data_IF_342148239401
#
_entry.id   IF_342148239401
#
_cell.length_a   1.000
_cell.length_b   1.000
_cell.length_c   1.000
_cell.angle_alpha   90.00
_cell.angle_beta   90.00
_cell.angle_gamma   90.00
#
_symmetry.space_group_name_H-M   'P 1'
#
loop_
_entity.id
_entity.type
_entity.pdbx_description
1 polymer ?
#
# COMPACT_ATOMS: atom_id res chain seq x y z
N UNK A 1 -29.60 -5.63 -17.36
CA UNK A 1 -28.72 -6.48 -17.58
C UNK A 1 -27.29 -6.94 -17.09
N UNK A 2 -27.20 -7.27 -16.11
CA UNK A 2 -25.35 -7.36 -15.16
C UNK A 2 -24.85 -8.04 -16.45
N UNK A 3 -23.78 -7.84 -16.80
CA UNK A 3 -22.84 -8.46 -17.38
C UNK A 3 -22.14 -9.30 -16.36
N UNK A 4 -22.53 -10.41 -15.88
CA UNK A 4 -21.52 -11.23 -15.12
C UNK A 4 -20.19 -11.46 -16.14
N UNK A 5 -19.47 -10.78 -15.18
CA UNK A 5 -17.93 -10.89 -15.54
C UNK A 5 -17.81 -12.73 -15.53
N UNK A 6 -17.90 -13.64 -16.76
CA UNK A 6 -17.87 -14.77 -16.55
C UNK A 6 -15.63 -14.68 -16.24
N UNK A 7 -15.27 -15.45 -15.22
CA UNK A 7 -14.13 -15.70 -15.20
C UNK A 7 -13.85 -16.97 -15.69
N UNK A 8 -13.51 -16.58 -17.04
CA UNK A 8 -12.93 -17.76 -17.78
C UNK A 8 -12.17 -18.73 -16.52
N UNK A 9 -12.55 -20.11 -16.59
CA UNK A 9 -12.61 -21.13 -15.80
C UNK A 9 -11.21 -22.03 -16.31
N UNK A 10 -10.73 -21.71 -17.69
CA UNK A 10 -9.58 -21.93 -17.99
C UNK A 10 -8.42 -21.24 -17.86
N UNK A 11 -8.13 -20.80 -17.25
CA UNK A 11 -6.87 -19.87 -16.58
C UNK A 11 -6.40 -20.62 -15.00
N UNK A 12 -5.41 -21.97 -15.30
CA UNK A 12 -5.25 -22.19 -13.89
C UNK A 12 -3.89 -21.15 -13.60
N UNK A 13 -4.19 -20.35 -13.20
CA UNK A 13 -3.61 -19.49 -11.99
C UNK A 13 -2.46 -20.27 -11.27
N UNK A 14 -1.11 -21.29 -12.12
CA UNK A 14 -0.47 -21.68 -11.11
C UNK A 14 0.87 -20.91 -10.76
N UNK A 15 0.27 -20.32 -9.39
CA UNK A 15 1.21 -19.92 -8.84
C UNK A 15 2.62 -20.63 -8.31
N UNK A 16 3.41 -20.45 -8.85
CA UNK A 16 4.76 -21.55 -8.64
C UNK A 16 4.76 -21.84 -7.17
N UNK A 17 4.58 -21.58 -5.83
CA UNK A 17 4.50 -22.03 -4.97
C UNK A 17 3.21 -22.81 -4.79
N UNK A 18 1.92 -23.10 -5.40
CA UNK A 18 0.52 -23.68 -4.79
C UNK A 18 1.17 -25.47 -5.30
N UNK A 19 1.92 -25.03 -6.60
CA UNK A 19 2.36 -26.21 -7.18
C UNK A 19 3.64 -27.32 -6.24
N UNK A 20 4.76 -26.19 -6.54
CA UNK A 20 6.16 -26.82 -5.78
C UNK A 20 5.56 -27.07 -4.43
N UNK A 21 4.84 -26.93 -3.52
CA UNK A 21 4.58 -27.10 -1.90
C UNK A 21 3.71 -27.81 -1.41
N UNK A 22 2.94 -28.35 -2.69
CA UNK A 22 1.48 -29.09 -2.09
C UNK A 22 0.23 -28.39 -1.41
N UNK A 23 0.22 -27.18 -1.34
CA UNK A 23 -0.34 -26.23 -0.45
C UNK A 23 -2.28 -26.80 -0.54
N UNK A 24 -2.65 -26.24 0.34
CA UNK A 24 -4.22 -26.38 0.87
C UNK A 24 -4.53 -25.00 1.15
N UNK A 25 -6.15 -24.78 0.68
CA UNK A 25 -6.36 -23.30 0.77
C UNK A 25 -7.15 -23.08 2.18
N UNK A 26 -7.53 -22.27 2.92
CA UNK A 26 -8.40 -21.65 3.71
C UNK A 26 -9.86 -21.64 3.11
N UNK A 27 -10.98 -21.69 3.80
CA UNK A 27 -12.03 -22.14 3.61
C UNK A 27 -13.23 -20.74 3.44
N UNK A 28 -12.94 -19.19 4.14
CA UNK A 28 -13.35 -18.45 4.04
C UNK A 28 -13.77 -17.62 2.53
N UNK A 29 -14.62 -17.42 2.31
CA UNK A 29 -14.95 -17.04 1.12
C UNK A 29 -15.68 -15.43 1.26
N UNK A 30 -15.84 -14.44 0.48
CA UNK A 30 -15.96 -13.32 0.97
C UNK A 30 -17.37 -13.26 1.49
N UNK A 31 -18.17 -13.86 1.64
CA UNK A 31 -19.55 -13.61 2.49
C UNK A 31 -18.95 -14.32 4.28
N UNK A 32 -18.33 -15.10 4.21
CA UNK A 32 -17.82 -15.80 5.57
C UNK A 32 -16.87 -14.22 6.04
N UNK A 33 -16.23 -13.45 5.64
CA UNK A 33 -15.81 -12.51 6.02
C UNK A 33 -16.31 -11.18 6.24
N UNK A 34 -17.33 -11.05 5.46
CA UNK A 34 -18.73 -9.96 5.80
C UNK A 34 -19.05 -10.41 7.04
N UNK A 35 -19.37 -11.52 7.40
CA UNK A 35 -20.27 -11.84 8.14
C UNK A 35 -19.32 -12.05 9.65
N UNK A 36 -18.02 -12.28 9.48
CA UNK A 36 -17.27 -12.35 10.98
C UNK A 36 -17.26 -10.83 11.20
N UNK A 37 -17.00 -9.56 10.13
CA UNK A 37 -16.75 -8.02 10.22
C UNK A 37 -18.31 -7.91 11.10
N UNK A 38 -19.40 -8.67 11.14
CA UNK A 38 -20.77 -8.07 11.70
C UNK A 38 -20.76 -8.66 12.92
N UNK A 39 -20.17 -9.61 13.16
CA UNK A 39 -20.56 -10.27 14.44
C UNK A 39 -19.48 -9.14 15.27
N UNK A 40 -18.03 -9.38 14.47
CA UNK A 40 -17.15 -8.36 15.83
C UNK A 40 -17.42 -6.51 16.07
N UNK A 41 -18.58 -6.14 15.28
CA UNK A 41 -19.32 -4.80 15.81
C UNK A 41 -20.64 -5.12 16.46
N UNK A 42 -21.23 -6.14 16.72
CA UNK A 42 -22.02 -6.29 17.19
C UNK A 42 -21.24 -6.49 18.62
N UNK A 43 -20.25 -6.97 19.00
CA UNK A 43 -19.26 -7.67 20.04
C UNK A 43 -19.05 -6.26 20.84
N UNK A 44 -18.84 -5.15 20.12
CA UNK A 44 -18.06 -4.07 20.56
C UNK A 44 -19.51 -2.95 20.59
N UNK A 45 -20.25 -2.71 20.44
CA UNK A 45 -21.35 -2.12 20.99
C UNK A 45 -21.94 -3.10 22.38
N UNK A 46 -21.90 -4.05 22.53
CA UNK A 46 -22.50 -4.95 23.53
C UNK A 46 -21.04 -4.19 24.79
N UNK A 47 -20.16 -4.20 24.66
CA UNK A 47 -19.14 -3.59 25.13
C UNK A 47 -19.36 -2.59 25.63
N UNK A 48 -19.56 -1.42 24.91
CA UNK A 48 -19.96 -0.31 25.43
C UNK A 48 -21.33 0.09 25.63
N UNK A 49 -21.97 -0.81 25.51
CA UNK A 49 -23.29 -0.47 26.82
C UNK A 49 -23.33 -0.83 27.91
N UNK A 50 -22.27 -2.10 28.43
CA UNK A 50 -21.42 -3.00 29.19
C UNK A 50 -20.83 -1.89 30.25
N UNK A 51 -20.25 -1.02 29.18
CA UNK A 51 -19.06 0.46 30.45
C UNK A 51 -20.17 1.69 30.20
N UNK A 52 -21.17 1.63 30.34
CA UNK A 52 -21.97 2.86 30.64
C UNK A 52 -22.09 3.67 29.50
N UNK A 53 -21.57 3.69 28.52
CA UNK A 53 -21.13 4.62 27.08
C UNK A 53 -22.83 5.21 27.06
N UNK A 54 -23.02 6.21 26.82
CA UNK A 54 -24.37 7.30 26.56
C UNK A 54 -24.99 6.50 25.09
N UNK A 55 -25.84 6.75 24.91
CA UNK A 55 -26.95 6.70 23.58
C UNK A 55 -26.66 7.11 22.42
N UNK A 56 -25.81 8.53 23.01
CA UNK A 56 -25.34 9.11 21.75
C UNK A 56 -23.80 9.03 21.69
N UNK A 57 -23.15 8.11 22.38
CA UNK A 57 -22.00 7.81 21.84
C UNK A 57 -21.77 6.41 20.92
N UNK A 58 -22.85 5.39 21.45
CA UNK A 58 -23.30 3.98 20.89
C UNK A 58 -23.80 4.58 19.54
N UNK A 59 -24.56 5.69 19.21
CA UNK A 59 -25.24 6.08 18.08
C UNK A 59 -24.22 6.90 17.41
N UNK A 60 -22.99 7.50 17.72
CA UNK A 60 -22.19 7.97 16.76
C UNK A 60 -21.44 6.98 16.70
N UNK A 61 -21.27 5.82 17.47
CA UNK A 61 -20.50 4.37 17.10
C UNK A 61 -20.69 3.69 15.95
N UNK A 62 -22.45 3.57 15.81
CA UNK A 62 -22.78 2.75 15.01
C UNK A 62 -23.19 3.57 13.62
N UNK A 63 -23.19 5.07 13.71
CA UNK A 63 -23.17 5.71 12.53
C UNK A 63 -21.87 5.40 11.50
N UNK A 64 -21.06 5.74 12.47
CA UNK A 64 -19.24 6.18 12.22
C UNK A 64 -19.30 4.51 11.79
N UNK A 65 -19.56 3.93 12.33
CA UNK A 65 -18.61 2.09 11.72
C UNK A 65 -19.80 2.03 10.38
N UNK A 66 -21.17 2.50 10.49
CA UNK A 66 -21.81 2.19 9.51
C UNK A 66 -21.22 2.65 7.86
N UNK A 67 -21.32 4.16 8.18
CA UNK A 67 -20.28 4.97 7.23
C UNK A 67 -18.89 4.78 6.97
N UNK A 68 -18.17 4.23 7.35
CA UNK A 68 -16.50 4.27 7.41
C UNK A 68 -16.33 2.36 7.16
N UNK A 69 -17.57 1.75 6.91
CA UNK A 69 -17.39 0.00 7.41
C UNK A 69 -18.43 0.04 5.60
N UNK A 70 -18.92 1.41 4.96
CA UNK A 70 -19.82 0.87 3.93
C UNK A 70 -18.70 1.46 2.86
N UNK A 71 -17.76 0.03 2.51
CA UNK A 71 -16.80 -0.52 1.28
C UNK A 71 -17.24 0.59 -0.07
N UNK A 72 -18.70 0.13 -0.06
CA UNK A 72 -18.98 1.47 -1.37
C UNK A 72 -19.19 3.27 -1.40
N UNK A 73 -19.00 3.50 0.30
CA UNK A 73 -19.23 4.73 0.65
C UNK A 73 -17.38 5.59 0.94
N UNK A 74 -17.10 4.54 1.77
CA UNK A 74 -15.78 4.39 1.99
C UNK A 74 -14.91 4.30 0.95
N UNK A 75 -14.22 4.83 -0.36
CA UNK A 75 -13.88 5.28 -1.55
C UNK A 75 -12.45 4.95 -1.38
N UNK A 76 -11.94 5.43 -0.07
CA UNK A 76 -10.24 4.41 0.64
C UNK A 76 -10.05 4.29 1.70
N UNK A 77 -10.99 2.96 2.65
CA UNK A 77 -10.90 2.40 3.35
C UNK A 77 -10.05 1.40 4.14
N UNK A 78 -9.08 1.09 2.92
CA UNK A 78 -8.22 1.23 3.42
C UNK A 78 -6.89 2.12 4.50
N UNK A 79 -6.92 2.80 3.86
CA UNK A 79 -5.92 4.31 4.00
C UNK A 79 -6.07 4.68 5.56
N UNK A 80 -7.88 4.73 5.70
CA UNK A 80 -8.65 5.17 6.66
C UNK A 80 -8.16 4.24 8.19
N UNK A 81 -7.61 2.99 7.52
CA UNK A 81 -8.24 1.92 8.74
C UNK A 81 -6.58 1.95 9.14
N UNK A 82 -5.31 2.07 8.26
CA UNK A 82 -3.90 2.13 8.77
C UNK A 82 -3.74 3.56 9.58
N UNK A 83 -4.46 5.06 8.95
CA UNK A 83 -4.13 5.91 10.04
C UNK A 83 -5.12 5.67 11.04
N UNK A 84 -6.37 5.00 11.14
CA UNK A 84 -6.81 4.92 12.64
C UNK A 84 -5.88 3.92 13.49
N UNK A 85 -4.81 2.86 12.61
CA UNK A 85 -3.95 2.26 13.59
C UNK A 85 -3.22 3.50 14.36
N UNK A 86 -1.90 3.83 13.11
CA UNK A 86 -0.72 4.75 13.20
C UNK A 86 -1.35 5.61 14.18
N UNK A 87 -2.73 6.83 14.40
CA UNK A 87 -2.91 7.41 15.45
C UNK A 87 -3.52 6.87 16.94
N UNK A 88 -3.74 5.24 17.04
CA UNK A 88 -4.93 4.67 17.62
C UNK A 88 -3.95 4.58 18.70
N UNK A 89 -4.87 4.79 20.43
CA UNK A 89 -4.39 4.16 21.51
C UNK A 89 -3.45 3.08 22.10
N UNK A 90 -3.30 1.92 21.03
CA UNK A 90 -2.50 1.47 20.70
C UNK A 90 -0.86 1.57 19.85
N UNK A 91 -0.99 2.39 19.65
CA UNK A 91 -0.01 3.22 18.51
C UNK A 91 1.27 2.89 19.07
N UNK A 92 2.52 2.63 18.64
CA UNK A 92 3.83 3.06 18.88
C UNK A 92 4.56 4.03 19.53
N UNK A 93 5.75 4.32 19.31
CA UNK A 93 6.51 5.38 19.10
C UNK A 93 7.16 5.59 17.91
N UNK A 94 6.93 6.76 17.46
CA UNK A 94 7.26 7.56 16.22
C UNK A 94 8.83 6.90 15.89
N UNK A 95 9.51 6.27 16.59
CA UNK A 95 10.47 5.07 15.98
C UNK A 95 10.28 3.51 16.03
N UNK A 96 9.32 3.35 16.40
CA UNK A 96 8.96 2.14 15.98
C UNK A 96 8.87 1.40 14.31
N UNK A 97 9.49 0.59 14.10
CA UNK A 97 9.45 -0.14 12.67
C UNK A 97 7.92 -1.16 12.42
N UNK A 98 7.34 -0.32 11.54
CA UNK A 98 5.58 -0.73 10.62
C UNK A 98 5.44 -1.46 9.84
N UNK A 99 5.10 -2.59 9.58
CA UNK A 99 5.03 -3.19 8.44
C UNK A 99 3.36 -3.39 8.38
N UNK A 100 2.78 -2.80 7.24
CA UNK A 100 1.05 -3.11 6.54
C UNK A 100 1.41 -3.47 5.31
N UNK A 101 0.40 -4.54 5.05
CA UNK A 101 0.69 -5.33 4.45
C UNK A 101 -1.02 -5.67 3.68
N UNK A 102 -1.71 -6.23 2.64
CA UNK A 102 -2.92 -6.71 2.04
C UNK A 102 -3.20 -7.99 3.46
N UNK A 103 -4.63 -8.27 3.31
CA UNK A 103 -4.88 -9.33 4.13
C UNK A 103 -5.33 -10.58 3.42
N UNK A 104 -5.49 -10.69 2.32
CA UNK A 104 -6.26 -11.74 1.48
C UNK A 104 -5.14 -12.85 0.49
N UNK A 105 -3.91 -11.71 0.32
CA UNK A 105 -2.78 -12.46 -0.89
C UNK A 105 -1.51 -12.28 -0.33
N UNK A 106 -1.49 -12.59 0.82
CA UNK A 106 -0.12 -12.04 1.54
C UNK A 106 0.22 -13.24 2.18
N UNK A 107 1.11 -13.78 2.01
CA UNK A 107 1.90 -15.07 2.79
C UNK A 107 3.41 -14.54 3.58
N UNK A 108 3.52 -14.19 4.87
CA UNK A 108 4.79 -14.03 5.43
C UNK A 108 5.97 -15.19 5.10
N UNK A 109 6.98 -15.10 4.79
CA UNK A 109 7.71 -16.40 4.08
C UNK A 109 9.12 -16.01 4.57
N UNK A 110 9.64 -15.30 5.33
CA UNK A 110 11.33 -14.48 5.72
C UNK A 110 10.79 -14.11 7.68
N UNK A 111 12.25 -14.74 8.30
CA UNK A 111 11.64 -14.57 9.62
C UNK A 111 11.32 -12.38 9.78
N UNK A 112 11.08 -12.52 10.58
CA UNK A 112 10.61 -10.85 10.76
C UNK A 112 12.42 -10.20 11.11
N UNK A 113 13.48 -10.77 11.81
CA UNK A 113 14.66 -10.60 11.76
C UNK A 113 15.66 -10.03 10.86
N UNK A 114 15.21 -11.36 9.75
CA UNK A 114 15.50 -11.10 8.31
C UNK A 114 14.77 -9.65 7.09
N UNK A 115 14.03 -9.84 7.70
CA UNK A 115 13.34 -8.43 7.07
C UNK A 115 13.48 -7.30 7.48
N UNK A 116 13.51 -6.62 9.30
CA UNK A 116 14.29 -5.93 9.84
C UNK A 116 15.69 -5.66 9.54
N UNK A 117 16.43 -6.30 9.20
CA UNK A 117 17.91 -6.25 8.55
C UNK A 117 18.16 -5.85 7.07
N UNK A 118 17.15 -6.65 6.24
CA UNK A 118 17.11 -5.91 5.30
C UNK A 118 16.34 -4.06 4.70
N UNK A 119 15.49 -4.50 5.82
CA UNK A 119 15.00 -2.72 5.09
C UNK A 119 16.24 -2.02 5.85
N UNK A 120 17.11 -1.96 7.06
CA UNK A 120 17.63 -0.91 7.35
C UNK A 120 19.34 -0.77 6.53
N UNK A 121 18.82 -2.28 5.38
CA UNK A 121 20.20 -2.55 4.49
C UNK A 121 20.05 -1.64 3.50
N UNK A 122 18.38 -1.71 2.79
CA UNK A 122 18.10 -0.89 1.68
C UNK A 122 17.54 0.51 1.99
N UNK A 123 17.41 0.74 3.26
CA UNK A 123 17.85 2.47 3.47
C UNK A 123 19.15 2.96 3.67
N UNK A 124 19.88 2.50 4.21
CA UNK A 124 21.50 3.11 4.19
C UNK A 124 22.41 3.17 2.92
N UNK A 125 21.71 1.88 2.10
CA UNK A 125 22.28 1.90 0.65
C UNK A 125 21.45 3.42 -0.23
N UNK A 126 19.93 3.53 0.11
CA UNK A 126 19.31 4.79 -0.37
C UNK A 126 20.04 6.06 0.15
N UNK A 127 20.40 5.78 1.20
CA UNK A 127 21.15 7.41 2.16
C UNK A 127 22.09 7.31 0.97
N UNK A 128 23.35 6.63 0.69
CA UNK A 128 24.60 6.92 0.13
C UNK A 128 23.94 7.15 -1.48
N UNK A 129 23.60 6.36 -1.72
CA UNK A 129 22.81 6.79 -3.08
C UNK A 129 22.16 8.71 -3.41
N UNK A 130 21.78 8.65 -1.99
CA UNK A 130 21.43 10.54 -2.46
C UNK A 130 22.34 10.95 -1.96
N UNK A 131 23.55 11.25 -0.99
CA UNK A 131 24.61 11.31 -0.88
C UNK A 131 25.60 11.72 -2.28
N UNK A 132 25.78 10.23 -2.59
CA UNK A 132 26.15 10.23 -3.81
C UNK A 132 25.52 11.19 -5.04
N UNK A 133 24.56 10.92 -5.46
CA UNK A 133 23.90 11.78 -6.46
C UNK A 133 24.14 13.55 -6.18
N UNK A 134 24.30 14.25 -4.93
CA UNK A 134 24.55 15.24 -4.70
C UNK A 134 25.77 15.73 -4.45
N UNK A 135 27.24 14.41 -4.22
CA UNK A 135 28.15 14.99 -3.87
C UNK A 135 28.53 15.63 -2.39
N UNK A 136 27.43 14.71 -1.54
CA UNK A 136 27.34 14.85 -0.28
C UNK A 136 27.99 14.05 0.89
N UNK A 137 28.08 14.16 1.95
CA UNK A 137 28.04 13.08 2.80
C UNK A 137 26.60 12.57 2.93
N UNK A 138 26.61 11.47 3.72
CA UNK A 138 25.05 10.79 4.62
C UNK A 138 24.95 11.64 5.36
N UNK A 139 25.92 12.08 6.02
CA UNK A 139 25.18 13.40 7.15
C UNK A 139 25.01 14.77 6.76
N UNK A 140 25.43 15.26 6.08
CA UNK A 140 24.84 16.24 5.11
C UNK A 140 23.55 15.81 4.41
N UNK A 141 23.29 14.83 3.53
CA UNK A 141 22.10 14.70 2.81
C UNK A 141 21.19 14.74 4.65
N UNK A 142 21.81 13.72 5.21
CA UNK A 142 20.75 13.89 6.97
C UNK A 142 20.02 14.89 7.50
N UNK A 143 21.14 15.80 7.53
CA UNK A 143 21.03 17.62 8.21
C UNK A 143 20.00 18.29 7.49
N UNK A 144 19.69 18.33 5.93
CA UNK A 144 19.16 18.70 5.07
C UNK A 144 17.48 18.10 5.10
N UNK A 145 17.25 17.35 5.84
CA UNK A 145 16.50 15.96 6.00
C UNK A 145 15.72 15.30 4.32
N UNK A 146 16.95 14.96 4.02
CA UNK A 146 16.78 13.80 2.54
C UNK A 146 17.13 12.44 2.84
N UNK A 147 15.59 11.54 3.31
CA UNK A 147 15.75 10.52 3.80
C UNK A 147 15.52 9.34 3.05
N UNK A 148 14.91 8.26 2.40
CA UNK A 148 14.24 7.21 2.12
C UNK A 148 14.04 6.18 3.57
N UNK A 149 12.95 6.48 4.05
CA UNK A 149 13.02 5.84 5.35
C UNK A 149 11.66 4.40 5.17
N UNK A 150 10.70 5.16 4.36
CA UNK A 150 8.83 4.55 3.90
C UNK A 150 9.09 3.59 2.91
N UNK A 151 9.34 2.50 2.67
CA UNK A 151 9.44 1.51 1.52
C UNK A 151 8.10 1.15 1.16
N UNK A 152 7.85 1.17 0.00
CA UNK A 152 6.78 0.22 -0.59
C UNK A 152 6.77 -0.45 -1.93
N UNK A 153 5.84 -1.27 -1.06
CA UNK A 153 5.85 -2.35 -2.54
C UNK A 153 6.27 -1.87 -4.28
N UNK A 154 6.39 -2.77 -4.52
CA UNK A 154 6.62 -2.76 -5.96
C UNK A 154 6.12 -3.08 -7.28
N UNK A 155 5.40 -2.92 -8.15
CA UNK A 155 5.31 -3.69 -9.62
C UNK A 155 5.92 -3.28 -10.43
N UNK A 156 5.97 -4.65 -11.90
CA UNK A 156 6.35 -3.87 -12.64
C UNK A 156 5.80 -3.55 -14.19
N UNK A 157 4.33 -2.68 -13.62
CA UNK A 157 3.89 -2.58 -14.72
C UNK A 157 3.02 -1.18 -13.74
N UNK A 158 3.00 -0.06 -14.58
CA UNK A 158 2.89 1.67 -13.77
C UNK A 158 1.65 1.21 -13.94
N UNK A 159 0.57 1.08 -12.85
CA UNK A 159 -0.91 1.08 -12.44
C UNK A 159 -1.54 1.82 -11.44
N UNK A 160 -2.30 2.40 -10.86
CA UNK A 160 -3.23 3.07 -12.17
C UNK A 160 -2.61 4.11 -13.37
N UNK A 161 -2.93 3.24 -14.68
CA UNK A 161 -2.40 4.22 -15.58
C UNK A 161 -2.93 5.09 -16.39
N UNK A 162 -3.13 6.41 -16.32
CA UNK A 162 -3.28 7.32 -16.78
C UNK A 162 -3.79 7.00 -18.59
N UNK A 163 -4.84 5.96 -19.26
CA UNK A 163 -5.35 5.75 -20.55
C UNK A 163 -4.34 5.39 -21.15
N UNK A 164 -4.60 5.37 -22.55
CA UNK A 164 -3.87 4.23 -23.90
C UNK A 164 -2.86 4.73 -24.48
N UNK A 165 -1.95 4.28 -24.74
CA UNK A 165 -0.92 4.84 -26.20
C UNK A 165 -0.27 6.08 -24.86
N UNK A 166 0.33 7.02 -26.22
CA UNK A 166 1.23 8.51 -25.42
C UNK A 166 0.84 9.04 -23.56
N UNK A 167 -0.37 8.87 -23.38
CA UNK A 167 -1.01 9.50 -22.18
C UNK A 167 -0.25 8.47 -20.81
N UNK A 168 -0.09 7.02 -21.08
CA UNK A 168 0.24 6.71 -20.31
C UNK A 168 1.58 6.68 -19.98
N UNK A 169 2.29 7.05 -21.21
CA UNK A 169 4.06 7.84 -21.22
C UNK A 169 4.30 9.02 -20.31
N UNK A 170 3.23 9.69 -20.23
CA UNK A 170 3.04 11.12 -19.73
C UNK A 170 2.30 11.55 -18.24
N UNK A 171 2.47 9.96 -17.72
CA UNK A 171 1.82 10.22 -16.53
C UNK A 171 2.79 10.36 -15.43
N UNK A 172 2.96 11.15 -14.28
CA UNK A 172 3.95 11.48 -13.65
C UNK A 172 4.39 10.31 -12.47
N UNK A 173 3.28 9.75 -12.58
CA UNK A 173 3.29 8.39 -11.38
C UNK A 173 3.97 7.21 -12.31
N UNK A 174 4.62 7.29 -13.82
CA UNK A 174 5.25 6.02 -14.21
C UNK A 174 6.41 6.61 -14.79
N UNK A 175 6.78 8.08 -14.83
CA UNK A 175 7.87 8.33 -15.82
C UNK A 175 8.89 9.39 -14.50
N UNK A 176 8.25 9.59 -13.43
CA UNK A 176 9.32 10.19 -12.28
C UNK A 176 9.72 9.00 -11.41
N UNK A 177 9.46 7.85 -11.60
CA UNK A 177 9.73 6.90 -10.60
C UNK A 177 11.27 6.22 -11.00
N UNK A 178 12.54 6.29 -10.28
CA UNK A 178 13.50 6.22 -10.48
C UNK A 178 13.46 4.73 -11.20
N UNK A 179 14.52 3.99 -12.01
CA UNK A 179 14.69 3.03 -12.40
C UNK A 179 15.61 2.27 -11.25
N UNK A 180 15.22 0.79 -11.12
CA UNK A 180 16.35 0.02 -10.15
C UNK A 180 17.68 0.22 -10.37
N UNK A 181 17.98 -0.36 -9.43
CA UNK A 181 19.59 -0.28 -9.11
C UNK A 181 20.19 -1.43 -9.47
N UNK A 182 19.03 -2.59 -10.19
CA UNK A 182 19.64 -4.10 -10.80
C UNK A 182 20.54 -3.91 -11.73
N UNK A 183 20.99 -5.18 -11.87
CA UNK A 183 22.01 -5.30 -12.98
C UNK A 183 21.06 -5.52 -14.08
N UNK A 184 21.92 -5.32 -15.12
CA UNK A 184 21.14 -4.69 -16.86
C UNK A 184 20.22 -6.24 -17.12
N UNK A 185 21.23 -7.28 -16.34
CA UNK A 185 20.38 -8.66 -16.75
C UNK A 185 19.45 -9.81 -16.09
N UNK A 186 19.40 -8.58 -14.48
CA UNK A 186 18.70 -9.28 -13.89
C UNK A 186 17.55 -10.43 -13.93
N UNK A 187 16.98 -9.68 -15.26
CA UNK A 187 15.46 -10.67 -15.76
C UNK A 187 16.00 -11.83 -16.88
N UNK A 188 17.25 -11.22 -17.40
CA UNK A 188 17.93 -12.44 -18.60
C UNK A 188 18.04 -11.13 -19.90
N UNK A 189 18.06 -12.11 -20.98
CA UNK A 189 18.71 -10.98 -22.29
C UNK A 189 17.59 -10.14 -22.79
N UNK A 190 16.09 -10.39 -22.49
CA UNK A 190 15.26 -9.64 -22.33
C UNK A 190 15.14 -8.41 -21.45
N UNK A 191 15.73 -8.62 -20.63
CA UNK A 191 15.51 -6.76 -19.50
C UNK A 191 15.67 -6.14 -20.31
N UNK A 192 14.13 -5.14 -20.16
CA UNK A 192 14.06 -3.98 -20.53
C UNK A 192 13.42 -4.05 -22.03
N UNK A 193 13.69 -4.95 -23.01
CA UNK A 193 12.90 -4.78 -23.99
C UNK A 193 12.03 -6.17 -24.54
N UNK A 194 12.13 -7.29 -23.28
CA UNK A 194 10.79 -8.26 -23.06
C UNK A 194 9.13 -7.46 -22.52
N UNK A 195 8.38 -8.18 -22.84
CA UNK A 195 7.26 -8.24 -21.69
C UNK A 195 7.10 -7.88 -20.38
N UNK A 196 6.45 -7.57 -19.72
CA UNK A 196 6.29 -7.54 -18.06
C UNK A 196 7.07 -8.64 -17.10
N UNK A 197 6.95 -9.31 -17.69
CA UNK A 197 7.97 -10.46 -16.87
C UNK A 197 9.39 -9.81 -16.85
N UNK A 198 9.93 -9.70 -17.94
CA UNK A 198 11.42 -8.93 -18.10
C UNK A 198 11.51 -7.55 -17.63
N UNK A 199 10.65 -6.86 -17.10
CA UNK A 199 10.70 -5.69 -16.40
C UNK A 199 11.16 -5.33 -15.14
N UNK A 200 11.76 -4.17 -14.98
CA UNK A 200 12.03 -3.74 -13.58
C UNK A 200 10.92 -3.59 -12.71
N UNK A 201 10.71 -4.24 -11.74
CA UNK A 201 9.89 -3.78 -10.70
C UNK A 201 10.27 -2.72 -9.76
N UNK A 202 9.60 -1.07 -10.15
CA UNK A 202 9.75 0.12 -9.91
C UNK A 202 8.26 1.01 -9.73
N UNK A 203 7.95 0.36 -10.26
CA UNK A 203 6.21 0.96 -9.89
C UNK A 203 5.72 1.16 -8.31
N UNK A 204 5.45 2.15 -8.17
CA UNK A 204 4.72 2.05 -6.66
C UNK A 204 3.49 0.66 -6.65
N UNK A 205 3.80 0.31 -5.70
CA UNK A 205 2.11 -1.08 -5.39
C UNK A 205 1.91 -0.64 -3.63
N UNK A 206 0.49 0.00 -3.63
CA UNK A 206 0.02 -0.15 -2.73
C UNK A 206 -0.64 -1.02 -1.23
N UNK A 207 -0.26 -2.40 -2.08
CA UNK A 207 -0.59 -3.63 -0.90
C UNK A 207 0.65 -3.98 0.45
N UNK A 208 1.78 -3.68 0.38
CA UNK A 208 2.66 -3.29 1.42
C UNK A 208 3.60 -2.25 1.68
N UNK A 209 3.68 -1.90 2.69
CA UNK A 209 4.57 -0.91 2.88
C UNK A 209 5.45 -0.60 4.35
N UNK A 210 6.57 -0.64 4.77
CA UNK A 210 7.18 -0.86 5.44
C UNK A 210 7.88 0.78 6.03
N UNK A 211 8.43 1.04 7.25
CA UNK A 211 8.81 1.91 7.70
C UNK A 211 8.55 2.62 9.17
N UNK A 212 8.87 3.29 9.41
CA UNK A 212 9.06 4.36 10.93
C UNK A 212 7.70 4.68 11.32
N UNK A 213 7.24 4.95 12.04
CA UNK A 213 5.78 5.05 12.85
C UNK A 213 5.58 6.18 12.24
N UNK A 214 6.61 6.90 12.95
CA UNK A 214 5.97 8.80 12.60
C UNK A 214 5.91 8.90 11.11
N UNK A 215 6.78 8.47 10.69
CA UNK A 215 7.47 8.54 8.83
C UNK A 215 5.72 8.80 8.24
N UNK A 216 5.88 7.42 8.46
CA UNK A 216 4.49 6.28 8.14
C UNK A 216 3.20 7.17 8.13
N UNK A 217 2.80 7.87 9.75
CA UNK A 217 1.73 8.69 9.99
C UNK A 217 2.20 9.85 8.94
N UNK A 218 3.15 10.45 8.40
CA UNK A 218 3.19 11.80 7.91
C UNK A 218 2.88 11.31 6.71
N UNK A 219 3.13 10.54 5.64
CA UNK A 219 2.71 10.37 4.79
C UNK A 219 1.40 10.03 4.40
N UNK A 220 0.90 8.93 5.17
CA UNK A 220 -0.65 8.54 4.95
C UNK A 220 -1.47 9.93 5.55
N UNK A 221 -0.79 10.65 6.44
CA UNK A 221 -1.89 11.67 6.74
C UNK A 221 -1.81 12.81 5.11
N UNK A 222 -0.65 13.18 4.73
CA UNK A 222 -0.12 13.60 3.57
C UNK A 222 -0.76 13.27 2.15
N UNK A 223 -1.61 11.54 2.31
CA UNK A 223 -2.26 11.35 1.03
C UNK A 223 -3.79 11.20 1.57
N UNK A 224 -4.04 11.09 2.29
CA UNK A 224 -5.58 11.77 3.06
C UNK A 224 -6.19 13.28 2.80
N UNK A 225 -4.82 13.94 2.75
CA UNK A 225 -5.33 15.40 2.60
C UNK A 225 -4.92 15.58 1.06
N UNK A 226 -4.10 14.93 0.10
CA UNK A 226 -4.26 14.63 -0.94
C UNK A 226 -5.93 14.34 -1.77
N UNK A 227 -5.96 13.51 -0.88
CA UNK A 227 -7.82 12.65 -1.44
C UNK A 227 -8.73 13.89 -1.08
N UNK A 228 -8.87 14.79 -0.63
CA UNK A 228 -9.81 15.30 0.33
C UNK A 228 -9.46 16.78 -0.65
N UNK A 229 -8.54 16.67 -1.01
CA UNK A 229 -7.99 18.48 -1.91
C UNK A 229 -8.42 17.83 -3.95
N UNK A 230 -8.54 16.35 -3.65
CA UNK A 230 -8.56 16.09 -5.39
C UNK A 230 -9.52 14.71 -5.97
N UNK A 231 -10.47 14.48 -5.13
CA UNK A 231 -11.54 13.83 -4.71
C UNK A 231 -12.63 14.48 -6.00
N UNK A 232 -13.00 13.04 -7.14
CA UNK A 232 -13.69 13.35 -8.43
C UNK A 232 -14.68 12.18 -8.04
N UNK A 233 -15.62 12.16 -7.74
CA UNK A 233 -16.82 10.99 -7.77
C UNK A 233 -16.80 10.31 -9.31
N UNK A 234 -16.84 11.49 -10.53
CA UNK A 234 -16.96 10.44 -12.06
C UNK A 234 -15.51 10.23 -12.65
N UNK A 235 -13.63 10.29 -11.64
CA UNK A 235 -12.93 9.71 -11.91
C UNK A 235 -12.78 8.10 -11.76
N UNK A 236 -12.76 7.76 -12.83
CA UNK A 236 -12.13 5.87 -12.78
C UNK A 236 -11.86 5.55 -11.40
N UNK A 237 -10.62 6.43 -11.29
CA UNK A 237 -9.78 5.60 -10.14
C UNK A 237 -9.64 6.75 -8.61
N UNK A 238 -11.23 7.17 -8.38
CA UNK A 238 -11.49 7.96 -7.03
C UNK A 238 -11.26 6.82 -6.20
N UNK A 239 -11.37 5.58 -6.36
CA UNK A 239 -11.29 4.70 -5.01
C UNK A 239 -9.89 4.06 -4.98
N UNK A 240 -9.08 4.34 -5.87
CA UNK A 240 -7.62 3.92 -5.92
C UNK A 240 -6.98 4.47 -4.66
N UNK A 241 -6.61 3.49 -3.34
CA UNK A 241 -5.58 3.42 -2.80
C UNK A 241 -4.30 3.77 -3.41
N UNK A 242 -4.02 3.07 -4.52
CA UNK A 242 -2.53 3.02 -5.38
C UNK A 242 -2.60 4.53 -6.43
N UNK A 243 -3.85 4.72 -6.63
CA UNK A 243 -3.61 6.36 -7.55
C UNK A 243 -3.18 7.14 -6.60
N UNK A 244 -3.42 8.05 -5.25
CA UNK A 244 -2.64 8.30 -4.42
C UNK A 244 -2.04 8.68 -3.89
N UNK A 245 -1.60 7.37 -3.60
CA UNK A 245 -0.14 6.94 -3.10
C UNK A 245 0.83 7.59 -4.44
N UNK A 246 0.80 6.69 -5.07
CA UNK A 246 1.82 6.94 -6.48
C UNK A 246 2.02 8.50 -6.86
N UNK A 247 0.63 9.15 -6.70
CA UNK A 247 0.46 10.40 -6.87
C UNK A 247 1.32 11.24 -5.66
N UNK A 248 1.27 11.40 -4.48
CA UNK A 248 2.07 11.74 -3.77
C UNK A 248 3.42 11.43 -3.77
N UNK A 249 4.07 9.96 -4.26
CA UNK A 249 5.34 9.81 -4.06
C UNK A 249 5.76 10.51 -5.69
N UNK A 250 5.27 10.84 -6.75
CA UNK A 250 5.43 11.26 -8.04
C UNK A 250 5.62 12.57 -7.46
N UNK A 251 4.87 13.31 -6.56
CA UNK A 251 5.08 14.75 -6.45
C UNK A 251 6.66 15.01 -5.26
N UNK A 252 6.50 13.79 -4.65
CA UNK A 252 8.16 13.81 -3.63
C UNK A 252 9.42 13.88 -5.05
N UNK A 253 9.27 12.80 -5.51
CA UNK A 253 9.93 12.59 -7.05
C UNK A 253 10.55 13.77 -7.85
N UNK A 254 9.35 14.72 -8.37
CA UNK A 254 9.46 15.75 -8.75
C UNK A 254 10.29 16.89 -7.78
N UNK A 255 9.74 17.42 -6.20
CA UNK A 255 10.65 18.31 -5.83
C UNK A 255 12.02 17.71 -5.16
N UNK A 256 12.74 16.60 -5.65
CA UNK A 256 13.69 15.75 -4.94
C UNK A 256 14.93 16.40 -5.66
#
# INVERSE_FOLDING_TARGET
EEAEEALDDDVVKVNNIVNSFRLQSTSFDKKGYLSYLKGYMKAVKAHLQETGASAEEITKFEKGAQTYFDAKAAHIAKLRAITRYLHGPTAGEDDDLVIVVDGFDVLAQIPAETLIQRYFDVAAAADQRLADQRGLTVEEVHSKGLRQTVLWGTDKGCFPSSGNGDEKQRDPRCWLVPFSTLPRYVWGPETGTGGLPFSDSRFVNSGTVIGPLGDLRTLIDATLALIEDTFDPEYKYHNSDQYYVSTLYARQEYQR
#
